data_IF_684988085170
#
_entry.id   IF_684988085170
#
_cell.length_a   1.000
_cell.length_b   1.000
_cell.length_c   1.000
_cell.angle_alpha   90.00
_cell.angle_beta   90.00
_cell.angle_gamma   90.00
#
_symmetry.space_group_name_H-M   'P 1'
#
loop_
_entity.id
_entity.type
_entity.pdbx_description
1 polymer ?
#
# COMPACT_ATOMS: atom_id res chain seq x y z
N UNK A 1 11.98 13.30 -15.05
CA UNK A 1 12.64 11.72 -15.04
C UNK A 1 11.51 10.86 -15.69
N UNK A 2 11.92 10.27 -17.04
CA UNK A 2 11.36 9.19 -17.89
C UNK A 2 11.19 7.88 -16.90
N UNK A 3 10.26 7.81 -16.41
CA UNK A 3 10.27 6.03 -16.03
C UNK A 3 10.41 5.22 -17.54
N UNK A 4 11.09 4.70 -17.37
CA UNK A 4 11.26 3.46 -18.71
C UNK A 4 9.81 2.88 -18.74
N UNK A 5 8.94 3.05 -20.02
CA UNK A 5 8.18 2.14 -20.43
C UNK A 5 9.10 0.77 -20.45
N UNK A 6 8.30 -0.05 -19.33
CA UNK A 6 9.51 -1.50 -19.68
C UNK A 6 7.77 -2.06 -20.94
N UNK A 7 8.42 -2.13 -22.14
CA UNK A 7 7.38 -3.10 -22.83
C UNK A 7 7.86 -4.02 -22.50
N UNK A 8 6.76 -4.85 -21.93
CA UNK A 8 7.23 -6.44 -21.64
C UNK A 8 7.00 -7.19 -22.88
N UNK A 9 8.12 -7.91 -22.97
CA UNK A 9 8.29 -8.72 -24.66
C UNK A 9 6.86 -9.51 -24.60
N UNK A 10 6.09 -9.24 -25.65
CA UNK A 10 5.02 -10.03 -26.18
C UNK A 10 4.70 -11.41 -25.63
N UNK A 11 4.04 -11.67 -25.06
CA UNK A 11 4.46 -12.89 -24.06
C UNK A 11 3.63 -13.98 -25.37
N UNK A 12 3.34 -14.56 -25.66
CA UNK A 12 3.36 -16.46 -26.83
C UNK A 12 2.02 -16.33 -25.81
N UNK A 13 1.36 -16.81 -26.55
CA UNK A 13 -0.28 -17.25 -26.64
C UNK A 13 -0.46 -18.16 -25.55
N UNK A 14 0.51 -18.96 -25.28
CA UNK A 14 0.77 -20.08 -24.61
C UNK A 14 1.10 -19.72 -23.13
N UNK A 15 2.32 -18.84 -23.12
CA UNK A 15 2.57 -18.07 -22.26
C UNK A 15 1.46 -16.97 -20.94
N UNK A 16 0.95 -16.97 -21.99
CA UNK A 16 -0.70 -15.84 -21.39
C UNK A 16 -1.48 -17.07 -20.73
N UNK A 17 -1.83 -18.01 -21.62
CA UNK A 17 -2.96 -19.33 -20.59
C UNK A 17 -1.87 -19.82 -19.99
N UNK A 18 -1.10 -20.02 -19.53
CA UNK A 18 -0.11 -20.36 -18.48
C UNK A 18 -0.53 -19.60 -17.32
N UNK A 19 0.14 -18.10 -17.41
CA UNK A 19 -0.12 -16.85 -16.21
C UNK A 19 -1.67 -16.58 -15.82
N UNK A 20 -2.53 -17.11 -16.85
CA UNK A 20 -4.37 -17.15 -16.44
C UNK A 20 -4.60 -18.36 -15.44
N UNK A 21 -4.24 -19.54 -15.35
CA UNK A 21 -3.76 -20.77 -15.42
C UNK A 21 -3.87 -20.96 -13.91
N UNK A 22 -2.68 -20.11 -13.94
CA UNK A 22 -1.69 -19.79 -12.56
C UNK A 22 -2.64 -18.78 -11.76
N UNK A 23 -3.33 -17.88 -12.40
CA UNK A 23 -3.94 -16.90 -11.55
C UNK A 23 -5.53 -17.17 -11.11
N UNK A 24 -5.86 -17.90 -11.80
CA UNK A 24 -7.03 -18.99 -11.45
C UNK A 24 -7.04 -19.69 -10.30
N UNK A 25 -5.95 -20.86 -10.38
CA UNK A 25 -5.56 -20.96 -9.63
C UNK A 25 -5.17 -20.77 -8.25
N UNK A 26 -4.51 -20.08 -8.25
CA UNK A 26 -4.24 -19.41 -6.64
C UNK A 26 -5.13 -18.54 -6.48
N UNK A 27 -6.43 -18.16 -7.17
CA UNK A 27 -7.66 -17.52 -6.50
C UNK A 27 -8.48 -18.41 -6.21
N UNK A 28 -8.46 -19.79 -6.51
CA UNK A 28 -9.31 -20.86 -6.22
C UNK A 28 -8.82 -21.49 -5.34
N UNK A 29 -7.29 -21.72 -4.86
CA UNK A 29 -7.01 -21.89 -3.55
C UNK A 29 -7.08 -20.19 -2.45
N UNK A 30 -7.07 -19.13 -2.57
CA UNK A 30 -7.65 -18.56 -1.82
C UNK A 30 -8.66 -18.15 -1.21
N UNK A 31 -9.76 -19.12 -1.99
CA UNK A 31 -11.09 -19.37 -1.55
C UNK A 31 -11.51 -20.27 -0.64
N UNK A 32 -10.78 -21.47 -1.33
CA UNK A 32 -10.44 -22.70 -0.38
C UNK A 32 -10.22 -22.75 1.05
N UNK A 33 -9.33 -21.91 1.14
CA UNK A 33 -8.54 -21.99 3.16
C UNK A 33 -9.53 -20.77 3.57
N UNK A 34 -10.23 -20.20 3.09
CA UNK A 34 -11.42 -19.92 4.82
C UNK A 34 -11.83 -21.29 5.33
N UNK A 35 -11.70 -21.85 4.60
CA UNK A 35 -11.34 -23.41 6.48
C UNK A 35 -10.22 -23.78 6.39
N UNK A 36 -10.18 -24.03 7.70
CA UNK A 36 -9.03 -24.18 8.16
C UNK A 36 -8.11 -25.87 7.39
N UNK A 37 -7.94 -25.99 6.56
CA UNK A 37 -7.52 -26.86 5.99
C UNK A 37 -5.88 -26.88 6.18
N UNK A 38 -5.12 -27.97 7.01
CA UNK A 38 -4.27 -28.81 6.87
C UNK A 38 -2.96 -28.21 6.54
N UNK A 39 -1.96 -29.02 7.70
CA UNK A 39 -0.54 -28.73 6.99
C UNK A 39 0.06 -28.86 5.63
N UNK A 40 0.81 -27.66 5.42
CA UNK A 40 1.46 -27.47 4.10
C UNK A 40 3.13 -27.97 4.19
N UNK A 41 3.46 -28.45 3.55
CA UNK A 41 5.19 -28.53 3.71
C UNK A 41 6.00 -27.65 4.53
N UNK A 42 6.75 -27.65 4.92
CA UNK A 42 7.70 -27.40 5.22
C UNK A 42 8.42 -25.99 5.09
N UNK A 43 8.69 -25.99 3.92
CA UNK A 43 9.07 -24.75 2.99
C UNK A 43 8.50 -23.55 2.43
N UNK A 44 6.90 -23.09 2.99
CA UNK A 44 6.53 -21.97 2.86
C UNK A 44 6.21 -21.03 4.44
N UNK A 45 6.62 -19.98 4.22
CA UNK A 45 5.37 -19.10 4.91
C UNK A 45 4.61 -18.14 4.60
N UNK A 46 3.28 -18.47 5.50
CA UNK A 46 1.83 -18.21 5.02
C UNK A 46 1.58 -17.04 5.89
N UNK A 47 1.23 -15.86 5.45
CA UNK A 47 0.92 -15.05 6.10
C UNK A 47 -0.58 -14.71 6.42
N UNK A 48 -1.24 -14.48 7.11
CA UNK A 48 -3.06 -14.04 7.42
C UNK A 48 -3.06 -12.92 7.72
N UNK A 49 -3.95 -12.05 7.35
CA UNK A 49 -4.77 -10.98 8.65
C UNK A 49 -5.84 -10.63 7.77
N UNK A 50 -6.82 -10.88 9.03
CA UNK A 50 -8.33 -10.78 8.89
C UNK A 50 -8.68 -8.92 9.38
N UNK A 51 -9.38 -8.31 8.94
CA UNK A 51 -9.42 -7.35 9.53
C UNK A 51 -11.26 -6.62 9.20
N UNK A 52 -11.87 -6.12 10.37
CA UNK A 52 -13.32 -5.74 9.94
C UNK A 52 -13.41 -4.27 9.49
N UNK A 53 -14.21 -4.41 8.49
CA UNK A 53 -14.51 -2.69 7.83
C UNK A 53 -15.67 -2.44 8.77
N UNK A 54 -15.89 -1.24 8.96
CA UNK A 54 -17.16 -1.07 9.51
C UNK A 54 -17.89 0.63 8.98
N UNK A 55 -18.68 0.62 8.25
CA UNK A 55 -19.48 1.58 7.76
C UNK A 55 -18.79 1.96 6.28
N UNK A 56 -18.62 1.22 5.90
CA UNK A 56 -17.85 0.89 4.41
C UNK A 56 -19.17 -0.32 3.62
N UNK A 57 -19.22 0.04 2.44
CA UNK A 57 -19.71 -0.60 1.20
C UNK A 57 -18.46 -1.27 0.53
N UNK A 58 -19.03 -2.76 0.23
CA UNK A 58 -18.09 -3.52 -0.67
C UNK A 58 -17.66 -2.66 -1.90
N UNK A 59 -18.53 -1.70 -2.36
CA UNK A 59 -18.30 -0.63 -3.73
C UNK A 59 -17.36 0.10 -3.27
N UNK A 60 -17.23 0.21 -2.02
CA UNK A 60 -16.79 1.71 -1.24
C UNK A 60 -14.44 1.28 -1.38
N UNK A 61 -15.02 -0.37 -0.64
CA UNK A 61 -13.72 -1.00 -1.22
C UNK A 61 -13.22 -1.18 -2.23
N UNK A 62 -14.04 -1.80 -3.09
CA UNK A 62 -13.76 -2.16 -4.57
C UNK A 62 -13.03 -0.69 -5.52
N UNK A 63 -13.54 0.02 -4.99
CA UNK A 63 -13.39 1.60 -5.45
C UNK A 63 -11.82 1.89 -5.34
N UNK A 64 -11.66 1.66 -3.79
CA UNK A 64 -10.24 2.16 -3.02
C UNK A 64 -9.37 1.32 -3.84
N UNK A 65 -9.65 0.23 -3.84
CA UNK A 65 -8.33 -0.80 -4.64
C UNK A 65 -8.42 -0.56 -5.83
N UNK A 66 -9.47 -0.27 -6.59
CA UNK A 66 -9.56 -0.09 -8.16
C UNK A 66 -8.41 1.49 -8.79
N UNK A 67 -9.02 2.99 -7.66
CA UNK A 67 -8.02 3.58 -7.69
C UNK A 67 -6.54 3.18 -7.35
N UNK A 68 -6.37 2.96 -6.38
CA UNK A 68 -4.94 2.30 -5.70
C UNK A 68 -4.33 1.68 -7.47
N UNK A 69 -5.25 0.64 -7.89
CA UNK A 69 -4.69 -0.36 -8.72
C UNK A 69 -4.21 0.79 -10.28
N UNK A 70 -5.10 1.62 -10.49
CA UNK A 70 -4.69 2.58 -11.84
C UNK A 70 -3.76 3.38 -11.83
N UNK A 71 -3.40 3.89 -10.41
CA UNK A 71 -2.00 4.48 -10.42
C UNK A 71 -0.71 3.70 -9.70
N UNK A 72 0.15 3.52 -10.49
CA UNK A 72 0.61 2.00 -9.98
C UNK A 72 1.90 3.51 -9.22
N UNK A 73 1.93 4.22 -9.11
CA UNK A 73 3.08 5.40 -8.23
C UNK A 73 2.22 5.11 -6.42
N UNK A 74 0.68 4.72 -7.26
CA UNK A 74 -0.35 4.76 -5.55
C UNK A 74 0.00 3.63 -4.78
N UNK A 75 -0.28 2.72 -5.76
CA UNK A 75 0.11 0.79 -5.29
C UNK A 75 1.66 0.72 -4.99
N UNK A 76 2.60 1.43 -5.30
CA UNK A 76 3.70 1.01 -5.00
C UNK A 76 4.17 1.49 -3.39
N UNK A 77 3.65 3.05 -3.23
CA UNK A 77 3.51 3.34 -2.04
C UNK A 77 2.89 2.57 -1.00
N UNK A 78 1.48 2.30 -1.48
CA UNK A 78 0.64 1.99 -0.40
C UNK A 78 1.02 0.04 0.30
N UNK A 79 1.38 -0.64 -1.03
CA UNK A 79 1.85 -1.99 -0.95
C UNK A 79 3.50 -1.39 -0.79
N UNK A 80 4.28 -0.81 -0.63
CA UNK A 80 5.87 -0.57 -0.19
C UNK A 80 6.43 -1.33 -1.19
N UNK A 81 6.09 -1.61 -2.71
CA UNK A 81 6.33 -1.75 -3.73
C UNK A 81 7.56 -0.98 -4.04
N UNK A 82 8.78 -1.22 -5.11
CA UNK A 82 9.05 -0.56 -6.30
C UNK A 82 8.64 -0.06 -7.11
N UNK A 83 7.74 -1.25 -7.90
CA UNK A 83 7.76 -1.35 -8.99
C UNK A 83 6.31 -1.98 -8.90
N UNK A 84 5.43 -2.04 -9.88
CA UNK A 84 4.40 -2.80 -10.12
C UNK A 84 3.71 -2.48 -11.78
N UNK A 85 3.54 -3.78 -12.42
CA UNK A 85 2.02 -3.90 -13.20
C UNK A 85 1.32 -4.83 -13.81
N UNK A 86 -0.14 -4.49 -13.62
CA UNK A 86 -0.89 -5.35 -14.22
C UNK A 86 -0.39 -6.17 -15.58
N UNK A 87 -0.08 -7.58 -15.07
CA UNK A 87 0.31 -8.25 -16.60
C UNK A 87 -0.97 -8.53 -17.07
N UNK A 88 -2.41 -8.90 -16.63
CA UNK A 88 -3.46 -9.58 -16.75
C UNK A 88 -4.63 -9.43 -16.21
N UNK A 89 -5.54 -9.11 -17.18
CA UNK A 89 -6.77 -8.94 -16.11
C UNK A 89 -7.40 -9.94 -16.89
N UNK A 90 -8.30 -11.06 -15.74
CA UNK A 90 -8.98 -12.03 -15.72
C UNK A 90 -10.41 -11.84 -15.88
N UNK A 91 -10.55 -10.80 -14.88
CA UNK A 91 -12.40 -10.47 -15.44
C UNK A 91 -11.98 -8.50 -14.65
N UNK A 92 -12.91 -8.21 -16.09
CA UNK A 92 -12.63 -7.13 -16.15
C UNK A 92 -13.99 -6.60 -14.95
N UNK A 93 -14.57 -5.06 -14.47
CA UNK A 93 -15.63 -4.85 -14.13
C UNK A 93 -16.49 -4.82 -15.24
N UNK A 94 -17.74 -5.03 -15.21
CA UNK A 94 -19.17 -4.86 -16.03
C UNK A 94 -19.90 -4.45 -15.37
N UNK A 95 -20.96 -3.29 -16.16
CA UNK A 95 -21.92 -3.22 -15.74
C UNK A 95 -23.38 -3.80 -14.59
N UNK A 96 -23.01 -4.86 -14.81
CA UNK A 96 -23.66 -6.00 -14.12
C UNK A 96 -22.81 -6.20 -12.47
N UNK A 97 -21.35 -5.85 -12.95
CA UNK A 97 -20.50 -6.09 -11.77
C UNK A 97 -19.42 -5.40 -11.21
N UNK A 98 -19.55 -4.03 -11.49
CA UNK A 98 -18.84 -3.52 -11.27
C UNK A 98 -17.24 -3.06 -10.43
N UNK A 99 -17.93 -4.22 -9.41
CA UNK A 99 -16.09 -4.62 -8.16
C UNK A 99 -15.74 -5.61 -8.62
N UNK A 100 -16.27 -6.60 -9.69
CA UNK A 100 -15.24 -8.25 -10.02
C UNK A 100 -14.61 -7.61 -10.69
N UNK A 101 -12.96 -7.58 -10.38
CA UNK A 101 -11.94 -7.41 -10.64
C UNK A 101 -11.17 -8.88 -10.17
N UNK A 102 -10.48 -9.14 -11.29
CA UNK A 102 -9.99 -10.47 -11.19
C UNK A 102 -8.59 -10.04 -11.81
N UNK A 103 -7.07 -9.54 -11.55
CA UNK A 103 -6.00 -9.39 -12.47
C UNK A 103 -4.53 -10.52 -11.98
N UNK A 104 -4.01 -10.63 -12.68
CA UNK A 104 -2.32 -11.08 -12.72
C UNK A 104 -1.53 -9.94 -12.20
N UNK A 105 -0.98 -9.50 -11.05
CA UNK A 105 -0.08 -8.45 -11.08
C UNK A 105 1.10 -8.39 -10.86
N UNK A 106 2.39 -8.19 -11.30
CA UNK A 106 3.34 -8.21 -11.25
C UNK A 106 4.29 -7.04 -10.57
N UNK A 107 4.60 -7.26 -9.41
CA UNK A 107 5.68 -6.52 -8.12
C UNK A 107 6.90 -6.24 -8.31
N UNK A 108 7.56 -5.87 -8.32
CA UNK A 108 9.23 -5.57 -7.78
C UNK A 108 9.27 -5.15 -6.39
N UNK A 109 9.56 -5.40 -5.51
CA UNK A 109 10.26 -5.43 -4.09
C UNK A 109 11.36 -5.02 -4.16
N UNK A 110 11.80 -4.37 -2.82
CA UNK A 110 13.27 -3.76 -2.29
C UNK A 110 14.03 -4.71 -2.28
N UNK A 111 13.41 -6.08 -1.88
CA UNK A 111 14.11 -7.57 -1.73
C UNK A 111 14.61 -8.22 -3.56
N UNK A 112 13.92 -7.77 -4.14
CA UNK A 112 13.93 -8.68 -5.48
C UNK A 112 14.79 -8.12 -6.62
N UNK A 113 15.71 -7.13 -6.66
CA UNK A 113 16.50 -6.01 -7.47
C UNK A 113 17.59 -7.52 -8.24
N UNK A 114 17.96 -7.16 -9.12
CA UNK A 114 18.93 -8.36 -9.73
C UNK A 114 20.30 -8.65 -9.33
N UNK A 115 20.53 -9.94 -9.44
CA UNK A 115 21.67 -10.52 -8.42
C UNK A 115 23.27 -10.21 -8.75
N UNK A 116 23.85 -8.98 -9.45
CA UNK A 116 24.83 -8.31 -9.70
C UNK A 116 25.21 -7.84 -8.65
N UNK A 117 24.24 -7.26 -7.21
CA UNK A 117 25.23 -7.06 -6.02
C UNK A 117 24.55 -7.70 -4.89
N UNK A 118 24.42 -9.60 -5.21
CA UNK A 118 24.34 -10.42 -4.32
C UNK A 118 23.12 -10.65 -3.63
N UNK A 119 21.87 -9.97 -4.51
CA UNK A 119 20.69 -10.05 -3.61
C UNK A 119 19.58 -11.10 -3.98
N UNK A 120 18.85 -12.15 -4.01
CA UNK A 120 18.23 -13.29 -4.39
C UNK A 120 16.57 -12.85 -4.38
N UNK A 121 15.88 -13.24 -5.58
CA UNK A 121 14.72 -12.96 -6.16
C UNK A 121 13.31 -13.77 -4.96
N UNK A 122 12.93 -13.54 -4.62
CA UNK A 122 11.61 -13.88 -4.08
C UNK A 122 10.39 -14.35 -5.06
N UNK A 123 9.72 -15.34 -4.20
CA UNK A 123 8.11 -15.30 -5.01
C UNK A 123 7.13 -15.41 -4.22
N UNK A 124 6.10 -14.59 -4.44
CA UNK A 124 5.31 -14.82 -3.63
C UNK A 124 4.10 -15.76 -4.80
N UNK A 125 3.26 -16.38 -4.09
CA UNK A 125 2.47 -17.33 -4.91
C UNK A 125 0.91 -17.28 -3.80
N UNK A 126 -0.11 -17.61 -4.53
CA UNK A 126 -1.39 -17.69 -3.75
C UNK A 126 -2.12 -16.88 -2.79
N UNK A 127 -1.34 -15.42 -3.29
CA UNK A 127 -1.60 -14.06 -2.58
C UNK A 127 -2.42 -13.32 -2.76
N UNK A 128 -3.10 -12.37 -1.90
CA UNK A 128 -4.45 -11.77 -2.50
C UNK A 128 -4.80 -11.33 -1.12
N UNK A 129 -6.18 -11.04 -1.33
CA UNK A 129 -6.86 -10.02 -0.70
C UNK A 129 -8.41 -10.72 -0.79
N UNK A 130 -9.12 -10.81 -0.15
CA UNK A 130 -10.97 -11.41 0.20
C UNK A 130 -11.42 -10.37 0.61
N UNK A 131 -12.50 -10.06 0.08
CA UNK A 131 -13.48 -9.29 1.15
C UNK A 131 -14.97 -9.84 0.99
N UNK A 132 -14.94 -10.32 1.75
CA UNK A 132 -16.39 -11.23 2.55
C UNK A 132 -17.60 -10.33 2.72
N UNK A 133 -18.79 -10.15 2.23
CA UNK A 133 -19.96 -9.69 2.78
C UNK A 133 -20.57 -10.79 3.55
N UNK A 134 -20.65 -10.82 4.88
CA UNK A 134 -21.24 -12.06 5.82
C UNK A 134 -22.85 -11.47 6.48
N UNK A 135 -22.52 -10.02 6.72
CA UNK A 135 -23.89 -9.42 7.10
C UNK A 135 -23.50 -7.92 7.12
N UNK A 136 -24.01 -7.29 6.88
CA UNK A 136 -24.48 -5.21 7.17
C UNK A 136 -24.80 -5.47 8.64
N UNK A 137 -24.36 -4.42 8.98
CA UNK A 137 -23.20 -3.15 8.96
C UNK A 137 -21.75 -3.70 8.54
N UNK A 138 -20.94 -5.30 8.49
CA UNK A 138 -20.02 -5.37 8.91
C UNK A 138 -19.19 -5.97 7.67
N UNK A 139 -18.28 -5.46 6.80
CA UNK A 139 -17.63 -6.69 6.17
C UNK A 139 -16.30 -7.33 6.38
N UNK A 140 -16.00 -8.36 6.39
CA UNK A 140 -14.49 -9.36 6.39
C UNK A 140 -13.86 -9.02 5.20
N UNK A 141 -12.83 -8.57 5.96
CA UNK A 141 -11.72 -8.36 4.67
C UNK A 141 -10.34 -9.68 5.14
N UNK A 142 -9.72 -10.38 4.43
CA UNK A 142 -9.00 -11.19 4.41
C UNK A 142 -7.19 -10.70 3.73
N UNK A 143 -6.73 -10.99 4.17
CA UNK A 143 -5.17 -10.87 3.30
C UNK A 143 -4.63 -11.85 3.46
N UNK A 144 -3.60 -12.84 2.54
CA UNK A 144 -2.99 -13.90 2.87
C UNK A 144 -1.59 -13.41 1.76
N UNK A 145 -0.55 -14.06 2.22
CA UNK A 145 0.60 -13.36 1.27
C UNK A 145 0.92 -15.11 1.83
N UNK A 146 1.60 -15.93 0.67
CA UNK A 146 2.18 -16.97 0.99
C UNK A 146 3.80 -16.63 0.45
N UNK A 147 4.75 -17.26 0.41
CA UNK A 147 6.07 -16.93 -0.18
C UNK A 147 6.78 -18.33 -0.03
N UNK A 148 7.79 -18.83 -0.77
CA UNK A 148 8.57 -19.70 -0.96
C UNK A 148 10.06 -19.53 -0.60
N UNK A 149 10.07 -20.22 0.67
CA UNK A 149 11.69 -19.80 0.98
C UNK A 149 12.40 -20.65 0.14
N UNK A 150 13.18 -19.72 -0.63
CA UNK A 150 14.51 -20.27 -1.42
C UNK A 150 15.69 -19.49 -0.81
N UNK A 151 16.02 -18.99 0.26
CA UNK A 151 16.85 -17.98 0.56
C UNK A 151 17.62 -18.23 2.21
N UNK A 152 18.78 -17.13 2.16
CA UNK A 152 19.52 -16.97 3.06
C UNK A 152 18.55 -16.33 4.31
N UNK A 153 19.48 -17.04 5.56
CA UNK A 153 18.17 -15.94 6.97
C UNK A 153 18.12 -14.61 6.41
N UNK A 154 19.48 -13.42 6.40
CA UNK A 154 18.61 -12.37 5.90
C UNK A 154 17.76 -11.73 5.18
N UNK A 155 17.32 -12.65 3.83
CA UNK A 155 16.59 -12.21 2.91
C UNK A 155 15.19 -13.23 3.63
N UNK A 156 15.34 -14.31 4.50
CA UNK A 156 13.81 -14.86 5.08
C UNK A 156 13.71 -13.37 5.96
N UNK A 157 14.60 -12.61 7.08
CA UNK A 157 14.21 -11.52 7.84
C UNK A 157 13.93 -10.49 7.26
N UNK A 158 14.11 -9.77 6.27
CA UNK A 158 13.38 -8.71 5.31
C UNK A 158 12.36 -9.24 4.69
N UNK A 159 12.06 -10.59 4.43
CA UNK A 159 10.44 -10.90 3.77
C UNK A 159 9.70 -10.99 4.65
N UNK A 160 10.07 -10.98 5.91
CA UNK A 160 8.97 -11.47 7.16
C UNK A 160 8.75 -9.73 7.46
N UNK A 161 9.47 -9.36 7.63
CA UNK A 161 9.58 -7.28 8.00
C UNK A 161 8.50 -7.05 6.97
N UNK A 162 8.66 -7.06 5.63
CA UNK A 162 7.96 -6.69 4.68
C UNK A 162 6.40 -6.91 4.65
N UNK A 163 6.13 -8.54 4.58
CA UNK A 163 4.97 -9.22 5.19
C UNK A 163 3.93 -8.47 5.81
N UNK A 164 4.72 -7.89 7.13
CA UNK A 164 4.37 -7.37 8.57
C UNK A 164 3.79 -6.10 7.94
N UNK A 165 4.50 -5.71 7.42
CA UNK A 165 4.40 -4.10 6.58
C UNK A 165 3.09 -3.95 6.04
N UNK A 166 3.07 -4.82 4.45
CA UNK A 166 1.78 -5.26 4.65
C UNK A 166 0.41 -5.43 5.61
N UNK A 167 0.31 -6.33 6.16
CA UNK A 167 -0.37 -6.81 6.90
C UNK A 167 -1.09 -5.61 7.78
N UNK A 168 0.55 -4.74 8.57
CA UNK A 168 -0.38 -3.71 9.10
C UNK A 168 -1.14 -2.48 8.43
N UNK A 169 -0.28 -2.31 7.44
CA UNK A 169 -0.94 -1.62 6.34
C UNK A 169 -2.59 -1.69 6.11
N UNK A 170 -2.97 -3.04 5.73
CA UNK A 170 -4.24 -3.59 5.55
C UNK A 170 -4.87 -3.73 7.37
N UNK A 171 -3.96 -3.87 7.92
CA UNK A 171 -4.86 -3.68 9.41
C UNK A 171 -5.72 -1.79 9.51
N UNK A 172 -4.88 -1.31 8.63
CA UNK A 172 -5.51 0.15 8.83
C UNK A 172 -6.43 0.56 7.87
N UNK A 173 -7.07 -0.41 6.83
CA UNK A 173 -7.64 -0.79 5.86
C UNK A 173 -8.84 0.09 6.26
N UNK A 174 -9.65 0.07 7.24
CA UNK A 174 -10.83 0.93 7.67
C UNK A 174 -10.54 2.54 8.04
N UNK A 175 -9.63 2.59 8.38
CA UNK A 175 -9.06 4.01 8.64
C UNK A 175 -8.74 4.70 7.41
N UNK A 176 -8.02 4.46 6.75
CA UNK A 176 -7.60 4.57 5.16
C UNK A 176 -9.34 4.76 4.33
N UNK A 177 -10.21 3.69 4.32
CA UNK A 177 -11.19 3.81 3.81
C UNK A 177 -12.13 5.32 4.18
N UNK A 178 -12.15 5.27 5.30
CA UNK A 178 -12.87 6.60 6.08
C UNK A 178 -11.98 8.01 5.87
N UNK A 179 -11.13 7.86 5.69
CA UNK A 179 -10.25 9.14 5.24
C UNK A 179 -10.81 9.42 3.71
N UNK A 180 -10.23 8.44 3.30
CA UNK A 180 -10.54 8.46 1.23
C UNK A 180 -11.99 9.09 0.89
N UNK A 181 -13.08 8.61 1.66
CA UNK A 181 -14.47 8.99 0.96
C UNK A 181 -15.14 10.25 2.00
N UNK A 182 -14.33 10.13 3.33
CA UNK A 182 -15.31 11.77 4.75
C UNK A 182 -14.33 12.60 4.67
N UNK A 183 -13.24 12.73 4.62
CA UNK A 183 -12.40 13.42 4.52
C UNK A 183 -11.54 14.17 3.54
N UNK A 184 -11.60 13.37 2.54
CA UNK A 184 -10.52 13.99 1.50
C UNK A 184 -11.29 15.03 0.66
N UNK A 185 -12.70 14.10 0.10
CA UNK A 185 -13.68 15.23 -0.46
C UNK A 185 -14.09 16.42 -0.16
N UNK A 186 -14.15 16.63 1.09
CA UNK A 186 -14.59 17.72 1.89
C UNK A 186 -13.38 18.78 1.98
N UNK A 187 -12.57 18.37 1.80
CA UNK A 187 -11.21 19.41 1.23
C UNK A 187 -10.99 19.97 0.37
N UNK A 188 -11.18 19.14 -0.65
CA UNK A 188 -11.37 19.40 -2.25
C UNK A 188 -12.03 20.80 -2.95
N UNK A 189 -13.35 20.50 -2.23
CA UNK A 189 -14.23 21.24 -2.69
C UNK A 189 -13.64 22.94 -1.87
N UNK A 190 -12.84 23.03 -0.81
CA UNK A 190 -12.84 24.34 -0.02
C UNK A 190 -11.05 24.84 -0.36
N UNK A 191 -10.93 24.00 -1.53
CA UNK A 191 -9.18 24.85 -1.72
C UNK A 191 -8.62 24.81 -3.30
N UNK A 192 -9.45 25.76 -3.55
CA UNK A 192 -9.23 26.13 -5.06
C UNK A 192 -8.61 27.36 -5.17
N UNK A 193 -8.88 28.38 -4.34
CA UNK A 193 -8.40 29.44 -4.16
C UNK A 193 -7.59 30.28 -2.42
N UNK A 194 -7.16 29.41 -1.33
CA UNK A 194 -7.03 29.86 -0.21
C UNK A 194 -6.36 28.36 0.44
N UNK A 195 -5.02 27.80 -0.14
CA UNK A 195 -3.98 28.01 0.42
C UNK A 195 -3.20 28.99 1.04
N UNK A 196 -3.56 29.81 1.86
CA UNK A 196 -2.69 30.65 2.66
C UNK A 196 -1.26 29.77 2.74
N UNK A 197 -0.94 30.80 2.47
CA UNK A 197 0.63 31.14 2.62
C UNK A 197 0.66 31.16 4.05
N UNK A 198 1.33 30.42 4.93
CA UNK A 198 1.44 31.18 6.62
C UNK A 198 1.97 32.67 6.66
N UNK A 199 0.99 32.95 6.60
CA UNK A 199 1.12 34.34 6.96
C UNK A 199 1.23 34.52 8.50
N UNK A 200 2.14 34.95 8.65
CA UNK A 200 2.78 34.99 10.55
C UNK A 200 1.58 35.25 11.27
N UNK A 201 0.44 36.32 10.89
CA UNK A 201 -0.46 36.60 11.65
C UNK A 201 -1.43 34.96 11.53
N UNK A 202 -1.90 35.16 13.25
CA UNK A 202 -2.67 34.74 13.91
C UNK A 202 -2.01 32.97 14.30
N UNK A 203 -0.95 33.29 14.93
CA UNK A 203 -1.24 32.93 16.51
C UNK A 203 -1.37 33.58 17.37
N UNK A 204 -3.13 33.58 17.17
CA UNK A 204 -3.93 33.76 18.56
C UNK A 204 -4.28 32.50 19.34
N UNK A 205 -3.57 32.41 20.19
CA UNK A 205 -3.98 30.99 21.54
C UNK A 205 -5.14 31.57 22.07
N UNK A 206 -6.35 30.73 21.82
CA UNK A 206 -7.36 30.75 23.17
C UNK A 206 -8.92 30.89 22.32
N UNK A 207 -9.56 30.98 21.57
CA UNK A 207 -10.31 30.41 20.30
C UNK A 207 -10.83 29.16 20.33
N UNK A 208 -11.17 28.45 21.12
CA UNK A 208 -11.35 27.10 20.57
C UNK A 208 -10.41 26.23 20.40
N UNK A 209 -9.61 25.58 21.08
CA UNK A 209 -8.65 24.69 21.16
C UNK A 209 -9.59 23.44 20.85
N UNK A 210 -9.14 22.34 20.23
CA UNK A 210 -10.02 21.63 20.44
C UNK A 210 -9.55 20.35 21.61
N UNK A 211 -10.55 20.38 22.15
CA UNK A 211 -10.49 19.63 23.61
C UNK A 211 -10.01 18.08 23.20
N UNK A 212 -10.31 17.49 21.62
CA UNK A 212 -10.25 16.30 21.64
C UNK A 212 -9.29 15.92 19.74
N UNK A 213 -8.79 14.81 20.10
CA UNK A 213 -8.06 14.34 18.77
C UNK A 213 -8.59 14.52 17.90
N UNK A 214 -7.97 14.99 16.50
CA UNK A 214 -9.21 15.24 15.44
C UNK A 214 -9.36 13.48 14.72
N UNK A 215 -8.46 12.90 14.85
CA UNK A 215 -8.12 11.07 14.46
C UNK A 215 -9.30 10.15 14.88
N UNK A 216 -8.85 9.67 16.31
CA UNK A 216 -9.73 9.01 17.09
C UNK A 216 -10.85 9.68 18.30
N UNK A 217 -10.81 10.66 18.05
CA UNK A 217 -12.12 11.79 18.56
C UNK A 217 -12.61 11.62 20.15
N UNK A 218 -11.36 11.46 20.76
CA UNK A 218 -11.08 11.50 22.15
C UNK A 218 -9.87 12.46 22.74
N UNK A 219 -11.62 12.70 23.97
CA UNK A 219 -10.34 14.04 24.58
C UNK A 219 -9.50 13.77 24.76
N UNK A 220 -8.25 14.99 25.21
CA UNK A 220 -7.24 15.08 26.15
C UNK A 220 -7.10 14.98 27.54
N UNK A 221 -6.03 14.18 28.23
CA UNK A 221 -6.18 14.20 29.61
C UNK A 221 -4.50 14.02 30.08
N UNK A 222 -4.64 14.60 30.68
CA UNK A 222 -3.08 14.66 31.32
C UNK A 222 -2.10 13.46 30.72
N UNK A 223 -2.26 12.33 30.73
CA UNK A 223 -2.11 11.48 29.71
C UNK A 223 -1.45 11.16 28.64
N UNK A 224 -3.10 11.77 27.67
CA UNK A 224 -3.45 11.81 26.07
C UNK A 224 -2.98 13.75 26.06
N UNK A 225 -1.50 13.63 25.91
CA UNK A 225 -1.15 15.29 25.63
C UNK A 225 -1.61 15.59 23.79
N UNK A 226 -1.47 16.20 23.55
CA UNK A 226 -1.99 17.44 22.01
C UNK A 226 -0.62 16.93 21.52
N UNK A 227 -1.02 16.53 20.43
CA UNK A 227 0.30 16.78 19.07
C UNK A 227 0.11 17.26 17.79
N UNK A 228 0.56 18.53 17.92
CA UNK A 228 -0.04 19.23 16.12
C UNK A 228 0.31 18.49 14.84
N UNK A 229 0.09 18.56 14.07
CA UNK A 229 0.37 18.20 12.64
C UNK A 229 1.27 19.15 12.28
N UNK A 230 2.52 18.69 11.72
CA UNK A 230 3.15 19.68 10.94
C UNK A 230 3.53 20.26 9.73
N UNK A 231 2.48 19.57 9.28
CA UNK A 231 1.45 20.56 7.66
C UNK A 231 0.45 21.28 7.87
N UNK A 232 -0.76 20.67 8.25
CA UNK A 232 -1.94 21.55 8.66
C UNK A 232 -2.37 21.47 10.48
N UNK A 233 -1.44 21.67 11.03
CA UNK A 233 -1.88 22.23 12.60
C UNK A 233 -2.66 21.16 13.03
N UNK A 234 -3.25 20.52 12.67
CA UNK A 234 -4.56 19.46 12.99
C UNK A 234 -4.21 19.15 14.57
N UNK A 235 -5.09 19.22 15.61
CA UNK A 235 -4.49 18.37 17.25
C UNK A 235 -5.09 16.97 16.69
N UNK A 236 -3.92 16.12 17.00
CA UNK A 236 -3.52 14.84 17.00
C UNK A 236 -3.15 14.32 18.46
N UNK A 237 -3.55 12.62 18.91
CA UNK A 237 -2.78 12.67 20.52
C UNK A 237 -1.54 11.52 19.71
N UNK A 238 -0.68 11.53 20.72
CA UNK A 238 0.63 11.05 20.74
C UNK A 238 0.70 9.52 20.30
N UNK A 239 -0.44 8.97 20.50
CA UNK A 239 -0.74 7.23 19.90
C UNK A 239 -1.11 7.42 18.94
N UNK A 240 -1.67 8.86 18.24
CA UNK A 240 -2.37 8.24 16.87
C UNK A 240 -1.26 8.99 15.87
N UNK A 241 -0.62 9.73 16.24
CA UNK A 241 0.52 10.20 15.32
C UNK A 241 1.62 9.25 15.14
N UNK A 242 2.25 8.67 16.31
CA UNK A 242 2.77 7.61 16.38
C UNK A 242 2.27 6.28 15.77
N UNK A 243 1.24 5.95 15.44
CA UNK A 243 0.62 4.91 14.45
C UNK A 243 0.49 5.22 13.29
N UNK A 244 0.29 6.58 13.00
CA UNK A 244 0.17 7.17 11.56
C UNK A 244 2.00 7.23 10.68
N UNK A 245 2.61 7.61 11.52
CA UNK A 245 4.25 8.16 11.27
C UNK A 245 5.04 7.06 12.05
N UNK A 246 4.64 6.18 12.29
CA UNK A 246 5.29 4.93 12.80
C UNK A 246 6.86 4.76 11.87
N UNK A 247 6.73 5.21 10.74
CA UNK A 247 8.05 5.22 9.95
C UNK A 247 8.77 6.49 9.90
N UNK A 248 8.07 7.76 9.79
CA UNK A 248 8.18 9.07 9.33
C UNK A 248 9.16 10.03 10.85
N UNK A 249 9.96 10.65 10.34
CA UNK A 249 10.78 12.08 11.28
C UNK A 249 9.48 12.40 11.71
N UNK A 250 8.24 12.94 10.42
CA UNK A 250 7.42 13.94 10.61
C UNK A 250 6.27 13.81 11.26
N UNK A 251 5.86 14.28 12.20
CA UNK A 251 4.59 14.28 12.43
C UNK A 251 3.71 14.95 11.96
N UNK A 252 2.96 14.35 11.15
CA UNK A 252 1.92 14.40 10.10
C UNK A 252 0.22 13.70 10.57
N UNK A 253 -0.77 14.40 10.32
CA UNK A 253 -2.07 13.74 10.77
C UNK A 253 -2.10 12.60 9.33
N UNK A 254 -3.49 11.89 9.59
CA UNK A 254 -3.40 11.03 8.52
C UNK A 254 -3.53 11.25 7.43
N UNK A 255 -3.90 12.23 7.58
CA UNK A 255 -4.66 13.04 5.87
C UNK A 255 -4.27 14.03 5.12
N UNK A 256 -2.87 14.68 6.06
CA UNK A 256 -1.33 15.07 5.54
C UNK A 256 -0.06 13.94 5.36
N UNK A 257 -0.38 12.83 5.52
CA UNK A 257 0.29 11.46 5.35
C UNK A 257 -0.16 10.69 4.23
N UNK A 258 -1.68 10.70 4.18
CA UNK A 258 -1.91 10.37 2.59
C UNK A 258 -1.81 10.92 1.85
N UNK A 259 -1.66 12.09 1.96
CA UNK A 259 -1.98 13.31 0.69
C UNK A 259 -0.56 13.34 0.39
N UNK A 260 0.68 13.33 1.46
CA UNK A 260 1.96 13.11 1.43
C UNK A 260 2.28 12.10 0.33
N UNK A 261 1.49 10.50 0.51
CA UNK A 261 2.02 9.80 0.01
C UNK A 261 1.11 9.56 -1.19
N UNK A 262 -0.12 10.62 -1.76
CA UNK A 262 -0.53 10.42 -3.08
C UNK A 262 0.16 12.19 -3.78
N UNK A 263 0.60 12.83 -3.59
CA UNK A 263 1.20 13.77 -4.45
C UNK A 263 2.16 13.72 -4.98
N UNK A 264 3.04 12.80 -3.85
CA UNK A 264 4.78 12.54 -4.41
C UNK A 264 5.32 13.91 -3.90
N UNK A 265 5.04 14.68 -3.37
CA UNK A 265 6.25 16.07 -2.84
C UNK A 265 7.28 15.49 -2.55
N UNK A 266 8.12 16.11 -2.99
CA UNK A 266 9.94 15.47 -2.92
C UNK A 266 10.20 15.84 -1.41
N UNK A 267 10.65 14.45 -0.32
CA UNK A 267 10.66 14.38 0.40
C UNK A 267 11.80 16.02 0.68
N UNK A 268 11.55 17.03 1.59
CA UNK A 268 12.78 17.95 1.79
C UNK A 268 14.21 17.11 2.24
N UNK A 269 14.80 16.63 1.11
CA UNK A 269 16.24 16.45 1.10
C UNK A 269 16.38 15.44 1.94
N UNK A 270 16.43 14.15 1.33
CA UNK A 270 16.77 12.85 1.36
C UNK A 270 18.53 13.52 0.62
N UNK A 271 19.56 13.33 1.45
CA UNK A 271 20.77 13.88 0.48
C UNK A 271 20.99 12.59 -0.15
N UNK A 272 20.69 12.48 -1.43
CA UNK A 272 21.28 11.39 -2.72
C UNK A 272 22.73 11.21 -2.07
N UNK A 273 22.82 9.82 -2.18
CA UNK A 273 24.47 9.26 -2.11
C UNK A 273 24.91 10.14 -3.59
N UNK A 274 26.10 10.65 -3.40
CA UNK A 274 26.42 11.17 -4.86
C UNK A 274 26.80 9.88 -5.84
N UNK A 275 25.76 10.97 -6.84
CA UNK A 275 25.80 9.86 -7.90
C UNK A 275 27.13 9.07 -8.27
N UNK A 276 27.41 8.18 -8.21
CA UNK A 276 28.41 7.23 -8.69
C UNK A 276 28.07 6.94 -10.00
N UNK A 277 29.08 7.74 -10.99
CA UNK A 277 29.10 7.61 -12.36
C UNK A 277 28.48 5.90 -12.74
N UNK A 278 27.94 5.43 -12.77
CA UNK A 278 27.62 3.99 -13.54
C UNK A 278 27.92 4.41 -14.95
N UNK A 279 28.93 3.31 -15.51
CA UNK A 279 29.26 3.10 -16.74
C UNK A 279 27.85 2.44 -17.69
N UNK A 280 28.14 3.48 -19.01
CA UNK A 280 27.06 3.25 -19.97
C UNK A 280 26.63 1.73 -20.31
N UNK A 281 25.68 1.52 -19.76
CA UNK A 281 24.76 -0.30 -20.43
C UNK A 281 24.91 -0.93 -21.85
N UNK A 282 25.63 0.09 -22.79
CA UNK A 282 25.87 -0.66 -24.01
C UNK A 282 27.41 -1.03 -24.32
N UNK A 283 28.17 -1.16 -23.37
CA UNK A 283 29.79 -1.61 -23.28
C UNK A 283 29.69 -3.56 -23.02
N UNK A 284 28.77 -3.63 -22.58
CA UNK A 284 28.83 -5.08 -21.74
C UNK A 284 28.11 -6.16 -22.81
N UNK A 285 27.74 -6.31 -23.45
CA UNK A 285 27.43 -7.38 -24.64
C UNK A 285 27.89 -7.49 -25.81
N UNK A 286 28.84 -7.03 -26.08
CA UNK A 286 30.29 -7.04 -27.06
C UNK A 286 31.34 -8.32 -26.94
N UNK A 287 31.50 -8.60 -25.87
CA UNK A 287 32.88 -9.72 -25.76
C UNK A 287 32.29 -11.20 -24.78
N UNK A 288 31.42 -12.09 -25.47
CA UNK A 288 31.00 -13.17 -25.19
C UNK A 288 30.85 -14.22 -26.46
N UNK A 289 32.19 -14.82 -27.08
CA UNK A 289 32.59 -15.48 -27.92
C UNK A 289 33.60 -16.40 -27.60
#
# INVERSE_FOLDING_TARGET
MQVPTFLLPMLSKEEEEAIVAMGATAFTELLKQHVPLSTHKKESMTFHAKTLIAKSSIESIGNFHINAIESSENYCRTFHCLLTSVLYTLIAPSAQHPYQYVAVRWMLLPATLPSTHGFVRGHFYNSGMVTLDERMPKINAYMRLQWKQTHSFPARCLTKSLCKAQLRHFDTLNERLYVHYNILPRKISISGSTWRQPTEEYASPLSNASSACTYCMQQFTLIRRPTLCETCNQILCKKCTRRITKSSKYRVCLTCYVRHEIEGCPRPIYRQPAQVHSPCWSELCHKSL
#
